data_IF_713203097283
#
_entry.id   IF_713203097283
#
_cell.length_a   1.000
_cell.length_b   1.000
_cell.length_c   1.000
_cell.angle_alpha   90.00
_cell.angle_beta   90.00
_cell.angle_gamma   90.00
#
_symmetry.space_group_name_H-M   'P 1'
#
loop_
_entity.id
_entity.type
_entity.pdbx_description
1 polymer ?
#
# COMPACT_ATOMS: atom_id res chain seq x y z
N UNK A 1 3.22 3.59 -8.22
CA UNK A 1 1.78 3.39 -8.65
C UNK A 1 1.56 2.72 -7.12
N UNK A 2 0.21 3.57 -6.61
CA UNK A 2 0.00 2.44 -5.63
C UNK A 2 -1.50 1.63 -5.77
N UNK A 3 -1.79 0.64 -5.52
CA UNK A 3 -3.17 0.14 -5.55
C UNK A 3 -3.58 -0.37 -4.24
N UNK A 4 -4.78 -0.76 -3.98
CA UNK A 4 -5.65 -1.17 -3.02
C UNK A 4 -6.29 -1.74 -3.46
N UNK A 5 -6.76 -3.06 -2.86
CA UNK A 5 -7.66 -4.08 -2.98
C UNK A 5 -8.29 -4.08 -1.82
N UNK A 6 -9.58 -4.13 -1.50
CA UNK A 6 -10.29 -4.25 -1.03
C UNK A 6 -11.16 -5.80 -0.71
N UNK A 7 -10.98 -6.68 -0.12
CA UNK A 7 -11.98 -8.04 0.18
C UNK A 7 -12.75 -7.78 1.97
N UNK A 8 -14.27 -7.24 2.16
CA UNK A 8 -15.43 -7.81 3.34
C UNK A 8 -16.41 -7.32 2.76
N UNK A 9 -17.20 -6.97 4.01
CA UNK A 9 -18.97 -6.96 3.82
C UNK A 9 -19.29 -5.20 5.22
N UNK A 10 -20.08 -4.45 4.72
CA UNK A 10 -20.29 -3.42 5.30
C UNK A 10 -19.70 -2.40 5.53
N UNK A 11 -19.10 -2.56 6.93
CA UNK A 11 -17.82 -1.27 7.49
C UNK A 11 -16.58 -1.82 7.78
N UNK A 12 -16.54 -3.30 7.63
CA UNK A 12 -14.83 -3.75 7.66
C UNK A 12 -14.72 -4.54 6.79
N UNK A 13 -13.39 -4.18 6.56
CA UNK A 13 -12.78 -5.09 5.30
C UNK A 13 -11.24 -5.28 5.65
N UNK A 14 -10.87 -6.16 5.21
CA UNK A 14 -9.23 -6.68 4.86
C UNK A 14 -8.81 -5.72 3.60
N UNK A 15 -8.06 -5.08 3.85
CA UNK A 15 -7.21 -4.38 2.70
C UNK A 15 -6.05 -4.62 2.62
N UNK A 16 -5.48 -4.94 0.97
CA UNK A 16 -3.96 -5.13 0.43
C UNK A 16 -3.70 -4.07 0.10
N UNK A 17 -2.21 -3.54 0.31
CA UNK A 17 -1.81 -2.70 -0.22
C UNK A 17 -0.76 -2.83 -0.79
N UNK A 18 -0.42 -2.76 -2.00
CA UNK A 18 0.66 -2.64 -2.98
C UNK A 18 1.28 -1.42 -3.51
N UNK A 19 2.59 -1.27 -3.23
CA UNK A 19 3.17 0.07 -4.08
C UNK A 19 4.14 0.08 -4.57
N UNK A 20 4.14 0.20 -6.01
CA UNK A 20 5.56 0.07 -6.57
C UNK A 20 6.19 1.73 -6.54
N UNK A 21 7.55 1.92 -6.56
CA UNK A 21 8.35 3.77 -6.28
C UNK A 21 9.19 3.13 -6.64
N UNK A 22 9.96 4.84 -7.12
CA UNK A 22 11.19 4.81 -7.12
C UNK A 22 12.21 4.91 -6.06
N UNK A 23 13.24 4.90 -5.08
CA UNK A 23 14.16 5.40 -4.30
C UNK A 23 14.47 6.78 -4.31
N UNK A 24 15.54 6.95 -3.92
CA UNK A 24 16.62 7.83 -4.05
C UNK A 24 17.50 8.28 -5.13
N UNK A 25 18.04 6.29 -5.61
CA UNK A 25 18.73 6.60 -6.62
C UNK A 25 18.10 6.16 -7.99
N UNK A 26 16.65 6.44 -8.09
CA UNK A 26 15.75 5.77 -8.90
C UNK A 26 15.74 4.41 -9.13
N UNK A 27 15.85 3.71 -8.06
CA UNK A 27 16.02 2.42 -8.60
C UNK A 27 14.42 1.93 -8.20
N UNK A 28 13.55 0.85 -9.17
CA UNK A 28 12.66 0.47 -8.45
C UNK A 28 12.36 -0.32 -7.43
N UNK A 29 11.67 0.11 -6.57
CA UNK A 29 11.14 -0.82 -5.13
C UNK A 29 9.94 -0.88 -5.06
N UNK A 30 8.97 -2.05 -4.53
CA UNK A 30 7.87 -2.34 -3.86
C UNK A 30 8.08 -2.73 -2.50
N UNK A 31 6.43 -2.01 -2.32
CA UNK A 31 6.27 -2.51 -0.94
C UNK A 31 4.38 -2.98 -0.91
N UNK A 32 4.56 -3.74 0.27
CA UNK A 32 3.55 -4.55 0.55
C UNK A 32 2.97 -5.03 1.75
N UNK A 33 1.53 -4.78 2.35
CA UNK A 33 0.71 -4.87 3.21
C UNK A 33 -0.32 -5.24 3.58
N UNK A 34 -1.29 -5.42 4.59
CA UNK A 34 -2.29 -5.91 4.57
C UNK A 34 -3.02 -5.13 5.94
N UNK A 35 -3.60 -4.30 5.82
CA UNK A 35 -4.74 -3.53 7.30
C UNK A 35 -6.43 -3.95 7.35
N UNK A 36 -6.86 -4.19 8.60
CA UNK A 36 -8.27 -4.33 8.65
C UNK A 36 -8.41 -2.79 8.33
N UNK A 37 -9.69 -2.33 7.33
CA UNK A 37 -10.22 -1.31 7.13
C UNK A 37 -11.45 -0.85 7.73
N UNK A 38 -11.35 0.31 8.63
CA UNK A 38 -13.01 0.54 9.61
C UNK A 38 -13.59 1.62 8.83
N UNK A 39 -14.94 1.76 8.20
CA UNK A 39 -15.22 2.46 8.02
C UNK A 39 -14.30 3.87 6.96
N UNK A 40 -13.59 2.63 5.88
CA UNK A 40 -13.14 3.41 5.56
C UNK A 40 -11.57 4.02 5.10
N UNK A 41 -11.32 3.92 6.92
CA UNK A 41 -9.95 4.34 7.33
C UNK A 41 -9.24 2.46 7.18
N UNK A 42 -7.96 2.89 6.63
CA UNK A 42 -6.47 1.65 7.19
C UNK A 42 -5.34 2.55 7.37
N UNK A 43 -4.09 1.86 8.17
CA UNK A 43 -3.42 2.35 8.58
C UNK A 43 -2.25 0.62 8.37
N UNK A 44 -1.24 0.95 7.51
CA UNK A 44 -0.53 -0.11 6.90
C UNK A 44 0.72 0.16 7.40
N UNK A 45 1.26 -1.30 7.87
CA UNK A 45 2.74 -1.42 7.73
C UNK A 45 3.16 -2.25 6.91
N UNK A 46 3.70 -0.94 5.93
CA UNK A 46 4.68 -1.64 5.00
C UNK A 46 5.58 -2.61 4.72
N UNK A 47 6.10 -3.29 4.09
CA UNK A 47 7.19 -3.87 4.20
C UNK A 47 7.73 -4.60 2.69
N UNK A 48 9.17 -4.30 2.21
CA UNK A 48 9.61 -4.62 1.33
C UNK A 48 10.22 -6.00 1.46
N UNK A 49 10.03 -6.78 0.18
CA UNK A 49 10.36 -8.02 -0.06
C UNK A 49 11.27 -8.35 -0.74
N UNK A 50 12.62 -9.56 -0.37
CA UNK A 50 13.50 -9.92 -1.05
C UNK A 50 13.46 -11.49 -1.24
N UNK A 51 13.37 -11.90 -2.26
CA UNK A 51 13.33 -13.25 -2.81
C UNK A 51 14.21 -13.59 -3.93
N UNK A 52 14.62 -14.72 -4.23
CA UNK A 52 15.21 -15.10 -4.89
C UNK A 52 14.77 -14.99 -6.50
N UNK A 53 16.13 -14.45 -7.43
CA UNK A 53 15.90 -14.31 -8.68
C UNK A 53 15.52 -15.63 -9.38
N UNK A 54 14.40 -14.86 -10.69
CA UNK A 54 14.16 -16.43 -11.14
C UNK A 54 15.38 -17.22 -11.74
N UNK A 55 15.51 -18.42 -11.50
CA UNK A 55 16.86 -19.35 -11.82
C UNK A 55 18.11 -18.93 -11.13
N UNK A 56 18.07 -18.17 -10.12
CA UNK A 56 19.16 -18.24 -9.29
C UNK A 56 19.03 -19.38 -7.92
N UNK A 57 20.21 -20.04 -7.05
CA UNK A 57 19.97 -21.01 -6.03
C UNK A 57 18.75 -20.34 -5.09
N UNK A 58 17.38 -21.08 -4.36
CA UNK A 58 16.60 -20.67 -3.87
C UNK A 58 17.22 -19.93 -2.35
N UNK A 59 16.92 -18.84 -2.16
CA UNK A 59 16.87 -18.29 -0.86
C UNK A 59 15.93 -18.01 -0.13
N UNK A 60 15.90 -18.12 1.03
CA UNK A 60 14.46 -17.95 1.75
C UNK A 60 13.74 -16.28 1.28
N UNK A 61 12.30 -16.41 1.32
CA UNK A 61 11.89 -15.16 1.08
C UNK A 61 12.19 -14.43 3.10
N UNK A 62 12.11 -13.17 2.83
CA UNK A 62 12.50 -11.98 3.71
C UNK A 62 11.32 -10.47 3.57
N UNK A 63 10.95 -10.75 4.73
CA UNK A 63 10.39 -9.19 4.78
C UNK A 63 10.32 -8.49 5.81
N UNK A 64 10.80 -7.09 5.64
CA UNK A 64 11.56 -5.89 6.05
C UNK A 64 10.34 -4.66 6.47
N UNK A 65 10.23 -4.34 7.38
CA UNK A 65 8.93 -3.21 7.56
C UNK A 65 9.90 -1.81 6.98
N UNK A 66 8.99 -1.28 6.17
CA UNK A 66 10.12 0.28 5.63
C UNK A 66 9.02 1.25 5.72
N UNK A 67 8.17 0.97 6.67
CA UNK A 67 7.50 2.39 7.04
C UNK A 67 5.85 1.79 6.78
N UNK A 68 4.81 3.13 6.79
CA UNK A 68 3.61 2.94 6.62
C UNK A 68 2.62 3.53 5.54
N UNK A 69 1.57 3.26 5.25
CA UNK A 69 0.55 3.98 4.36
C UNK A 69 -0.42 4.02 5.26
N UNK A 70 -1.34 4.96 5.23
CA UNK A 70 -2.29 5.47 5.58
C UNK A 70 -3.85 6.38 4.38
N UNK A 71 -4.56 5.83 4.51
CA UNK A 71 -5.76 6.43 3.52
C UNK A 71 -7.25 6.50 4.68
N UNK A 72 -7.69 7.20 3.68
CA UNK A 72 -9.09 7.52 4.52
C UNK A 72 -10.11 7.68 3.01
N UNK A 73 -11.12 6.80 2.86
CA UNK A 73 -12.11 7.15 1.71
C UNK A 73 -13.17 7.48 2.52
N UNK A 74 -14.08 8.47 1.91
CA UNK A 74 -15.10 9.03 2.45
C UNK A 74 -16.44 9.32 0.98
N UNK A 75 -17.35 9.60 1.36
CA UNK A 75 -18.64 9.31 0.23
C UNK A 75 -19.34 8.30 0.24
N UNK A 76 -20.11 8.47 -0.33
CA UNK A 76 -21.30 6.29 -0.37
C UNK A 76 -21.62 6.82 -1.76
N UNK A 77 -21.76 5.66 -2.19
CA UNK A 77 -22.25 4.68 -3.42
C UNK A 77 -21.57 5.09 -4.54
N UNK A 78 -21.31 5.42 -5.79
CA UNK A 78 -20.53 6.23 -6.48
C UNK A 78 -19.78 7.53 -6.81
N UNK A 79 -19.74 8.03 -5.10
CA UNK A 79 -19.37 8.94 -5.01
C UNK A 79 -18.07 8.86 -3.85
N UNK A 80 -17.10 7.38 -4.20
CA UNK A 80 -16.08 7.53 -2.79
C UNK A 80 -15.59 8.27 -3.33
N UNK A 81 -14.97 8.89 -2.78
CA UNK A 81 -13.55 9.79 -2.68
C UNK A 81 -12.31 9.21 -1.56
N UNK A 82 -11.28 9.55 -2.01
CA UNK A 82 -10.34 8.55 -1.08
C UNK A 82 -8.92 9.78 -0.81
N UNK A 83 -7.99 9.69 0.04
CA UNK A 83 -6.75 10.17 0.15
C UNK A 83 -5.64 9.56 1.15
N UNK A 84 -4.82 9.25 0.43
CA UNK A 84 -3.27 8.29 0.82
C UNK A 84 -2.39 9.14 1.13
N UNK A 85 -1.81 8.66 2.30
CA UNK A 85 -0.35 9.28 2.69
C UNK A 85 0.60 8.22 2.90
N UNK A 86 1.68 8.04 2.47
CA UNK A 86 2.55 7.37 2.40
C UNK A 86 4.04 7.80 2.91
N UNK A 87 4.89 7.01 4.17
CA UNK A 87 5.85 7.41 4.51
C UNK A 87 6.77 6.26 4.89
N UNK A 88 8.02 5.90 3.69
CA UNK A 88 8.67 4.92 3.56
C UNK A 88 9.89 5.02 4.11
N UNK A 89 10.84 4.42 4.50
CA UNK A 89 12.19 4.37 4.95
C UNK A 89 12.81 3.29 3.49
N UNK A 90 13.91 3.96 3.05
CA UNK A 90 15.29 3.03 2.36
C UNK A 90 15.10 1.51 2.90
N UNK A 91 14.78 0.52 2.16
CA UNK A 91 14.99 -1.06 2.98
C UNK A 91 16.82 -1.07 2.99
N UNK A 92 17.51 -0.51 2.65
CA UNK A 92 18.89 -0.85 2.23
C UNK A 92 19.44 0.40 3.19
N UNK A 93 18.65 1.51 4.00
CA UNK A 93 19.50 1.99 4.85
C UNK A 93 19.97 3.21 4.47
N UNK A 94 20.22 3.70 3.04
CA UNK A 94 20.87 4.68 2.46
C UNK A 94 20.65 5.67 2.85
N UNK A 95 19.60 6.29 3.95
CA UNK A 95 18.97 7.71 4.09
C UNK A 95 18.02 7.90 3.29
N UNK A 96 17.33 7.39 2.08
CA UNK A 96 16.31 7.87 1.11
C UNK A 96 14.75 7.78 1.67
N UNK A 97 13.75 8.63 1.49
CA UNK A 97 12.52 8.33 2.03
C UNK A 97 11.76 8.73 0.90
N UNK A 98 10.69 7.69 0.83
CA UNK A 98 9.77 8.23 -0.17
C UNK A 98 8.22 8.41 1.22
N UNK A 99 8.17 10.05 0.57
CA UNK A 99 7.04 10.71 1.00
C UNK A 99 6.05 11.19 -0.17
N UNK A 100 4.64 10.84 0.14
CA UNK A 100 3.25 11.51 0.03
C UNK A 100 2.45 11.47 0.95
N UNK A 101 1.86 13.01 0.58
CA UNK A 101 0.90 13.38 1.56
C UNK A 101 -0.29 13.49 0.99
N UNK A 102 -1.48 13.17 1.60
CA UNK A 102 -2.52 13.73 0.67
C UNK A 102 -3.19 13.19 -0.95
N UNK A 103 -2.66 12.26 -0.75
CA UNK A 103 -2.66 11.87 -2.72
C UNK A 103 -4.09 11.36 -2.52
N UNK A 104 -4.40 12.40 -4.20
CA UNK A 104 -5.82 11.67 -4.00
C UNK A 104 -5.94 10.21 -4.92
N UNK A 105 -7.02 9.52 -4.29
CA UNK A 105 -7.22 8.01 -4.74
C UNK A 105 -8.41 8.22 -5.31
N UNK A 106 -8.42 7.05 -6.69
CA UNK A 106 -9.30 7.12 -8.04
C UNK A 106 -9.86 5.20 -7.35
N UNK A 107 -10.93 5.30 -7.17
CA UNK A 107 -11.54 4.28 -7.15
C UNK A 107 -11.78 3.23 -8.86
N UNK A 108 -11.45 2.09 -8.85
CA UNK A 108 -11.20 1.52 -9.91
C UNK A 108 -12.63 0.45 -9.72
N UNK A 109 -13.47 0.43 -8.86
CA UNK A 109 -14.65 -0.52 -8.85
C UNK A 109 -15.20 0.36 -8.05
N UNK A 110 -17.05 0.19 -8.43
CA UNK A 110 -17.71 0.93 -7.49
C UNK A 110 -18.35 -0.29 -6.83
N UNK A 111 -18.65 -0.17 -5.55
CA UNK A 111 -19.42 -0.98 -4.46
C UNK A 111 -21.05 -1.05 -5.02
N UNK A 112 -21.42 -1.77 -4.95
CA UNK A 112 -23.22 -1.85 -5.57
C UNK A 112 -24.02 -1.21 -4.49
N UNK A 113 -24.72 0.04 -4.74
CA UNK A 113 -25.52 0.34 -4.01
C UNK A 113 -27.22 -0.50 -4.01
N UNK A 114 -27.48 -1.19 -2.82
CA UNK A 114 -28.67 -1.37 -2.33
C UNK A 114 -29.56 -0.30 -1.48
#
# INVERSE_FOLDING_TARGET
ALTLAAQGRGHAAQEVATLYYFDGSGEPRWAQGSAPALNGNALFTLSSFTAACPGCAPVPASAQPVGTLSHQFSGACAEVTGTASIDLSDPDGRGNRFLRSAAALTAVSRPACY
#
